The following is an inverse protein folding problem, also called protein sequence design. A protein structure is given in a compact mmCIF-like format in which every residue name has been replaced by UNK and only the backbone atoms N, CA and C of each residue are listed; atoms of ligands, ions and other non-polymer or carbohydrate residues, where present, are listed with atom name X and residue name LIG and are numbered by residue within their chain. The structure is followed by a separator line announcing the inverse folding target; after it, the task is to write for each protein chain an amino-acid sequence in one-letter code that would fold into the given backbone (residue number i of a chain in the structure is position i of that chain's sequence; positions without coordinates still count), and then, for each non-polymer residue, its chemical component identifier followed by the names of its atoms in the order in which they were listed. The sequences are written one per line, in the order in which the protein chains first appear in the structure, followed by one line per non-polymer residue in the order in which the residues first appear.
data_IF_515720365835
#
_entry.id   IF_515720365835
#
_cell.length_a   1.000
_cell.length_b   1.000
_cell.length_c   1.000
_cell.angle_alpha   90.00
_cell.angle_beta   90.00
_cell.angle_gamma   90.00
#
_symmetry.space_group_name_H-M   'P 1'
#
loop_
_entity.id
_entity.type
_entity.pdbx_description
1 polymer ?
#
# COMPACT_ATOMS: atom_id res chain seq x y z
N UNK A 1 -2.97 -25.51 -12.55
CA UNK A 1 -1.62 -24.90 -11.60
C UNK A 1 -2.28 -24.34 -11.03
N UNK A 2 -1.98 -24.45 -9.47
CA UNK A 2 -2.38 -23.57 -8.11
C UNK A 2 -1.22 -23.14 -7.81
N UNK A 3 -1.86 -21.55 -7.81
CA UNK A 3 -0.33 -20.53 -6.97
C UNK A 3 -1.21 -20.49 -5.51
N UNK A 4 -0.67 -20.18 -4.37
CA UNK A 4 -0.91 -19.97 -3.44
C UNK A 4 -0.49 -19.02 -2.39
N UNK A 5 -0.75 -17.86 -2.16
CA UNK A 5 0.47 -16.51 -2.33
C UNK A 5 -0.10 -15.64 -0.31
N UNK A 6 0.52 -15.32 0.12
CA UNK A 6 0.45 -14.98 1.45
C UNK A 6 -0.97 -13.93 1.49
N UNK A 7 -2.22 -14.41 2.78
CA UNK A 7 -3.00 -13.03 2.59
C UNK A 7 -2.21 -12.00 2.75
N UNK A 8 -2.72 -10.93 2.01
CA UNK A 8 -2.49 -9.39 2.46
C UNK A 8 -3.74 -8.88 3.03
N UNK A 9 -3.77 -7.81 3.62
CA UNK A 9 -5.44 -7.00 3.72
C UNK A 9 -6.00 -6.30 3.15
N UNK A 10 -6.26 -5.31 3.55
CA UNK A 10 -6.66 -4.29 2.10
C UNK A 10 -5.44 -3.65 0.87
N UNK A 11 -6.55 -3.67 0.18
CA UNK A 11 -5.91 -2.98 -1.38
C UNK A 11 -5.32 -1.36 -1.08
N UNK A 12 -4.70 -0.68 -1.51
CA UNK A 12 -4.18 0.43 -1.30
C UNK A 12 -5.40 1.57 -1.37
N UNK A 13 -6.36 1.16 -2.69
CA UNK A 13 -7.39 2.07 -2.86
C UNK A 13 -8.38 2.00 -1.48
N UNK A 14 -8.61 0.52 -0.91
CA UNK A 14 -9.88 0.31 0.62
C UNK A 14 -9.11 1.10 1.07
N UNK A 15 -7.68 0.85 1.98
CA UNK A 15 -6.90 1.65 2.62
C UNK A 15 -6.98 2.82 2.59
N UNK A 16 -6.70 3.81 1.89
CA UNK A 16 -7.06 5.34 1.27
C UNK A 16 -7.40 5.42 2.04
N UNK A 17 -8.86 5.13 1.00
CA UNK A 17 -10.40 5.54 1.18
C UNK A 17 -11.08 5.26 2.85
N UNK A 18 -10.83 3.85 3.78
CA UNK A 18 -10.69 3.67 4.92
C UNK A 18 -10.00 4.77 5.95
N UNK A 19 -8.72 5.04 5.83
CA UNK A 19 -7.88 6.03 6.84
C UNK A 19 -8.81 7.33 6.57
N UNK A 20 -9.14 7.63 5.47
CA UNK A 20 -9.62 9.41 5.38
C UNK A 20 -10.63 9.14 5.85
N UNK A 21 -11.68 8.26 5.48
CA UNK A 21 -12.96 8.17 6.60
C UNK A 21 -13.01 8.32 7.50
N UNK A 22 -12.42 7.74 8.51
CA UNK A 22 -11.90 7.73 9.77
C UNK A 22 -11.19 8.97 10.36
N UNK A 23 -10.64 9.20 9.57
CA UNK A 23 -10.06 10.69 9.95
C UNK A 23 -10.96 11.91 10.12
N UNK A 24 -11.95 11.95 9.17
CA UNK A 24 -12.88 12.83 9.12
C UNK A 24 -13.90 12.31 10.31
N UNK A 25 -13.99 11.60 10.82
CA UNK A 25 -14.90 11.23 12.16
C UNK A 25 -14.19 12.30 13.42
N UNK A 26 -12.46 12.35 13.55
CA UNK A 26 -12.01 13.09 14.44
C UNK A 26 -10.84 13.92 13.64
N UNK A 27 -11.59 15.37 13.45
CA UNK A 27 -10.88 16.62 12.88
C UNK A 27 -9.18 16.36 12.24
N UNK A 28 -9.44 16.63 10.96
CA UNK A 28 -8.58 16.02 10.09
C UNK A 28 -7.32 17.40 10.18
N UNK A 29 -6.05 16.90 10.44
CA UNK A 29 -5.03 17.43 10.72
C UNK A 29 -4.48 17.55 8.94
N UNK A 30 -3.52 18.48 8.08
CA UNK A 30 -3.07 18.44 7.09
C UNK A 30 -1.99 17.26 7.12
N UNK A 31 -0.87 17.42 8.28
CA UNK A 31 -0.35 16.84 7.96
C UNK A 31 0.15 15.25 7.68
N UNK A 32 -1.40 14.52 8.13
CA UNK A 32 -1.73 13.58 8.35
C UNK A 32 -1.54 12.61 6.46
N UNK A 33 -2.57 13.10 5.79
CA UNK A 33 -2.39 13.09 4.55
C UNK A 33 -1.24 13.04 3.58
N UNK A 34 -0.51 13.90 4.17
CA UNK A 34 1.03 13.72 3.79
C UNK A 34 1.83 12.50 3.97
N UNK A 35 1.74 12.36 5.10
CA UNK A 35 2.78 10.94 5.77
C UNK A 35 1.96 9.79 5.12
N UNK A 36 0.86 9.29 5.31
CA UNK A 36 -0.16 8.47 4.08
C UNK A 36 0.40 8.36 2.47
N UNK A 37 0.52 9.38 2.19
CA UNK A 37 1.17 9.49 0.96
C UNK A 37 3.02 9.01 0.41
N UNK A 38 3.46 9.55 1.29
CA UNK A 38 5.15 9.39 1.77
C UNK A 38 4.91 7.71 2.20
N UNK A 39 4.40 6.78 2.86
CA UNK A 39 3.95 5.96 2.85
C UNK A 39 4.36 4.97 1.48
N UNK A 40 2.87 5.56 1.05
CA UNK A 40 1.93 5.13 0.06
C UNK A 40 3.45 4.79 -1.40
N UNK A 41 4.08 5.82 -1.59
CA UNK A 41 4.95 6.46 -2.53
C UNK A 41 6.32 5.59 -2.24
N UNK A 42 6.68 5.26 -1.02
CA UNK A 42 7.72 4.47 -0.52
C UNK A 42 7.82 3.12 -0.84
N UNK A 43 6.33 3.03 -0.64
CA UNK A 43 6.28 1.26 -0.71
C UNK A 43 6.20 0.78 -2.59
N UNK A 44 5.40 1.24 -3.14
CA UNK A 44 5.02 1.82 -4.75
C UNK A 44 7.06 1.79 -4.88
N UNK A 45 7.35 2.66 -4.77
CA UNK A 45 8.90 2.58 -4.92
C UNK A 45 9.85 1.47 -5.30
N UNK A 46 9.59 0.49 -3.55
CA UNK A 46 10.36 -0.42 -3.63
C UNK A 46 9.70 -1.51 -4.43
N UNK A 47 8.69 -1.65 -4.85
CA UNK A 47 8.09 -2.67 -5.65
C UNK A 47 8.31 -2.10 -7.39
N UNK A 48 8.59 -1.19 -7.51
CA UNK A 48 9.27 -0.57 -9.14
C UNK A 48 10.62 -1.25 -8.62
N UNK A 49 11.57 -1.05 -8.04
CA UNK A 49 12.74 -1.02 -7.91
C UNK A 49 13.24 -2.78 -8.22
N UNK A 50 12.23 -3.52 -7.69
CA UNK A 50 12.56 -4.92 -7.87
C UNK A 50 12.25 -5.42 -9.35
N UNK A 51 10.75 -4.73 -9.59
CA UNK A 51 11.01 -5.04 -11.02
C UNK A 51 11.56 -4.25 -12.22
N UNK A 52 12.20 -3.23 -11.83
CA UNK A 52 12.97 -2.20 -12.99
C UNK A 52 15.05 -3.72 -12.91
N UNK A 53 14.69 -4.55 -11.94
CA UNK A 53 16.13 -5.59 -11.85
C UNK A 53 15.83 -6.37 -12.64
N UNK A 54 14.73 -7.30 -12.34
CA UNK A 54 13.86 -8.62 -12.81
C UNK A 54 12.57 -8.55 -13.90
N UNK A 55 11.93 -7.45 -14.39
CA UNK A 55 11.11 -7.34 -15.02
C UNK A 55 10.18 -6.41 -15.75
N UNK A 56 9.33 -6.65 -16.60
CA UNK A 56 8.01 -5.31 -16.11
C UNK A 56 6.73 -6.36 -15.86
N UNK A 57 6.32 -5.57 -14.83
CA UNK A 57 4.76 -5.76 -14.28
C UNK A 57 3.80 -6.03 -14.59
N UNK A 58 3.64 -4.92 -15.89
CA UNK A 58 2.42 -5.09 -16.48
C UNK A 58 0.99 -4.62 -16.40
N UNK A 59 1.00 -4.21 -15.03
CA UNK A 59 -0.48 -4.14 -14.83
C UNK A 59 -0.37 -3.17 -13.46
N UNK A 60 0.53 -2.06 -13.02
CA UNK A 60 0.78 -1.18 -12.02
C UNK A 60 -0.24 -0.76 -11.72
N UNK A 61 -1.42 -0.74 -10.60
CA UNK A 61 -2.61 -0.14 -9.79
C UNK A 61 -2.86 -0.59 -8.34
N UNK A 62 -3.50 0.82 -8.23
CA UNK A 62 -4.19 0.32 -6.58
C UNK A 62 -4.87 -0.50 -6.20
N UNK A 63 -5.53 -1.00 -6.92
CA UNK A 63 -5.79 -2.53 -6.97
C UNK A 63 -4.81 -3.54 -6.56
N UNK A 64 -3.94 -3.94 -6.47
CA UNK A 64 -2.64 -5.15 -7.14
C UNK A 64 -1.87 -4.72 -6.04
N UNK A 65 -2.16 -3.48 -5.26
CA UNK A 65 -1.10 -3.02 -4.05
C UNK A 65 -1.85 -3.37 -2.63
N UNK A 66 -1.00 -4.13 -2.09
CA UNK A 66 -2.15 -4.68 -0.72
C UNK A 66 -1.05 -3.91 0.33
N UNK A 67 -1.25 -4.30 1.57
CA UNK A 67 -1.28 -4.14 3.30
C UNK A 67 -0.54 -5.19 3.68
N UNK A 68 0.57 -5.08 4.07
CA UNK A 68 1.03 -6.17 4.82
C UNK A 68 0.46 -6.45 6.21
N UNK A 69 -0.21 -7.80 6.24
CA UNK A 69 -0.43 -7.85 8.43
C UNK A 69 0.68 -7.96 8.97
N UNK A 70 2.27 -8.05 8.55
CA UNK A 70 2.71 -8.11 9.78
C UNK A 70 3.48 -7.35 10.01
N UNK A 71 3.34 -7.09 11.15
CA UNK A 71 3.32 -5.75 12.07
C UNK A 71 4.48 -5.19 12.09
N UNK A 72 5.01 -3.89 11.61
CA UNK A 72 5.97 -2.95 12.15
C UNK A 72 5.33 -1.62 11.67
N UNK A 73 4.63 -0.56 12.98
CA UNK A 73 3.80 0.08 12.80
C UNK A 73 4.42 1.28 12.27
N UNK A 74 5.95 1.51 12.22
CA UNK A 74 6.64 2.47 11.41
C UNK A 74 6.52 2.47 9.90
N UNK A 75 6.17 1.14 9.26
CA UNK A 75 6.33 0.82 8.25
C UNK A 75 5.47 -0.33 7.32
N UNK A 76 4.18 0.43 7.58
CA UNK A 76 2.74 -0.37 6.95
C UNK A 76 3.39 -0.88 5.45
N UNK A 77 3.77 -1.97 5.03
CA UNK A 77 4.52 -2.30 3.89
C UNK A 77 3.24 -2.40 2.98
N UNK A 78 3.43 -1.85 1.82
CA UNK A 78 2.63 -1.86 0.58
C UNK A 78 3.18 -2.46 -0.56
N UNK A 79 3.08 -3.71 -0.52
CA UNK A 79 3.44 -4.98 -1.60
C UNK A 79 2.37 -5.28 -2.53
N UNK A 80 2.96 -5.42 -3.80
CA UNK A 80 2.16 -5.56 -5.12
C UNK A 80 1.93 -7.36 -5.38
N UNK A 81 0.92 -7.36 -5.38
CA UNK A 81 0.41 -9.14 -5.31
C UNK A 81 -0.02 -8.97 -7.02
#
# INVERSE_FOLDING_TARGET
MYIVLELGDLNLKEYFHKTIREQVRGEILPRTNEDILIKIIKGAAKALKQFHKFGIHGDIKSDNFVVSLEQNPELDFIELN
#
